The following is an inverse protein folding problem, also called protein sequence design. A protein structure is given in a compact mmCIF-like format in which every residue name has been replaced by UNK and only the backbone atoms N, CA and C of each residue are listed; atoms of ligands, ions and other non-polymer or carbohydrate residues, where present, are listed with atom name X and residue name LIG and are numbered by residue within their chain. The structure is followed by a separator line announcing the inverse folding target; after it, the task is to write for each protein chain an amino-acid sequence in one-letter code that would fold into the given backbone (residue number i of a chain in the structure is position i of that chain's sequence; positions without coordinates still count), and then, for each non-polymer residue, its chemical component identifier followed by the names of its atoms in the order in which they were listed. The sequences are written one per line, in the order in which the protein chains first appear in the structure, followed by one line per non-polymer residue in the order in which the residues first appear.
data_IF_185615542130
#
_entry.id   IF_185615542130
#
_cell.length_a   1.000
_cell.length_b   1.000
_cell.length_c   1.000
_cell.angle_alpha   90.00
_cell.angle_beta   90.00
_cell.angle_gamma   90.00
#
_symmetry.space_group_name_H-M   'P 1'
#
loop_
_entity.id
_entity.type
_entity.pdbx_description
1 polymer ?
#
# COMPACT_ATOMS: atom_id res chain seq x y z
N UNK A 1 -13.26 -11.51 -9.83
CA UNK A 1 -13.40 -9.76 -9.88
C UNK A 1 -14.68 -10.19 -8.51
N UNK A 2 -14.87 -10.22 -7.35
CA UNK A 2 -15.85 -9.98 -6.35
C UNK A 2 -15.72 -8.51 -5.54
N UNK A 3 -16.68 -7.64 -5.95
CA UNK A 3 -16.81 -6.52 -5.10
C UNK A 3 -16.77 -6.75 -3.39
N UNK A 4 -15.81 -6.81 -2.65
CA UNK A 4 -16.38 -6.86 -1.58
C UNK A 4 -16.43 -4.96 -0.77
N UNK A 5 -17.73 -4.98 -0.40
CA UNK A 5 -18.41 -4.47 0.07
C UNK A 5 -17.87 -4.24 1.67
N UNK A 6 -17.01 -3.48 1.85
CA UNK A 6 -16.56 -3.14 3.49
C UNK A 6 -17.82 -3.37 4.48
N UNK A 7 -18.27 -4.19 4.74
CA UNK A 7 -19.28 -4.24 6.17
C UNK A 7 -18.69 -3.14 6.93
N UNK A 8 -19.60 -2.27 7.58
CA UNK A 8 -19.64 -1.30 8.75
C UNK A 8 -18.49 -2.24 9.84
N UNK A 9 -19.52 -3.37 10.01
CA UNK A 9 -18.12 -3.86 11.52
C UNK A 9 -16.64 -4.01 10.99
N UNK A 10 -16.10 -4.15 9.80
CA UNK A 10 -15.07 -3.76 9.08
C UNK A 10 -14.59 -3.24 9.44
N UNK A 11 -14.83 -1.85 9.09
CA UNK A 11 -14.30 -0.23 9.23
C UNK A 11 -14.22 -0.12 10.78
N UNK A 12 -15.24 -0.32 11.97
CA UNK A 12 -15.10 -0.59 13.17
C UNK A 12 -14.12 -1.29 13.54
N UNK A 13 -13.43 -2.31 13.47
CA UNK A 13 -12.68 -3.37 13.64
C UNK A 13 -10.98 -2.32 13.31
N UNK A 14 -10.95 -1.96 12.32
CA UNK A 14 -9.93 -1.52 11.41
C UNK A 14 -9.51 0.10 12.31
N UNK A 15 -10.61 0.59 12.77
CA UNK A 15 -10.64 1.62 13.49
C UNK A 15 -10.26 1.86 15.07
N UNK A 16 -10.92 0.22 15.40
CA UNK A 16 -10.39 0.33 16.78
C UNK A 16 -8.44 -0.56 17.29
N UNK A 17 -8.34 -1.08 15.91
CA UNK A 17 -7.01 -1.59 15.46
C UNK A 17 -5.57 -0.24 15.43
N UNK A 18 -6.50 0.66 14.56
CA UNK A 18 -5.79 2.01 14.41
C UNK A 18 -6.06 2.46 15.37
N UNK A 19 -6.52 3.00 16.67
CA UNK A 19 -6.31 3.62 17.99
C UNK A 19 -5.44 2.41 18.58
N UNK A 20 -5.26 1.49 18.30
CA UNK A 20 -4.35 0.37 19.12
C UNK A 20 -2.80 0.31 19.06
N UNK A 21 -2.76 0.92 18.11
CA UNK A 21 -1.46 0.37 17.17
C UNK A 21 -1.57 1.78 15.81
N UNK A 22 -0.79 2.95 16.53
CA UNK A 22 -0.74 3.97 15.90
C UNK A 22 0.20 3.91 14.20
N UNK A 23 0.99 3.08 15.05
CA UNK A 23 2.32 2.25 13.72
C UNK A 23 0.71 1.55 12.20
N UNK A 24 -0.08 1.15 13.11
CA UNK A 24 -1.26 0.47 11.73
C UNK A 24 -2.06 1.86 11.01
N UNK A 25 -1.25 3.10 11.89
CA UNK A 25 -2.15 3.91 10.46
C UNK A 25 -1.26 4.54 9.58
N UNK A 26 -0.20 4.83 9.53
CA UNK A 26 0.72 4.78 8.62
C UNK A 26 0.92 3.55 7.52
N UNK A 27 0.13 2.23 7.73
CA UNK A 27 -0.11 1.38 6.86
C UNK A 27 -1.34 1.27 6.44
N UNK A 28 -2.16 1.77 7.01
CA UNK A 28 -3.31 2.08 6.30
C UNK A 28 -3.62 3.22 5.03
N UNK A 29 -3.21 4.21 5.75
CA UNK A 29 -3.42 4.87 4.81
C UNK A 29 -2.64 5.33 3.55
N UNK A 30 -1.04 4.75 3.92
CA UNK A 30 -0.48 4.02 2.24
C UNK A 30 -0.99 3.33 1.59
N UNK A 31 -1.72 2.08 2.33
CA UNK A 31 -3.16 0.72 1.44
C UNK A 31 -3.85 1.85 0.57
N UNK A 32 -4.55 2.76 1.26
CA UNK A 32 -5.76 3.09 0.51
C UNK A 32 -4.76 4.18 -0.76
N UNK A 33 -3.84 4.81 -0.57
CA UNK A 33 -2.94 5.73 -1.31
C UNK A 33 -2.31 4.43 -2.46
N UNK A 34 -2.15 3.37 -2.08
CA UNK A 34 -2.11 2.51 -3.04
C UNK A 34 -3.33 1.98 -4.05
N UNK A 35 -4.59 2.27 -3.43
CA UNK A 35 -5.81 1.72 -4.08
C UNK A 35 -5.86 2.77 -5.00
N UNK A 36 -5.22 4.23 -4.82
CA UNK A 36 -5.53 5.59 -5.30
C UNK A 36 -4.57 5.38 -6.47
N UNK A 37 -3.47 4.87 -6.32
CA UNK A 37 -2.74 4.36 -7.67
C UNK A 37 -2.69 3.65 -8.85
N UNK A 38 -3.54 2.58 -8.13
CA UNK A 38 -4.22 1.62 -9.61
C UNK A 38 -5.30 2.38 -10.29
N UNK A 39 -5.91 3.66 -9.77
CA UNK A 39 -6.80 4.43 -10.27
C UNK A 39 -6.52 5.40 -11.22
N UNK A 40 -5.36 6.12 -10.78
CA UNK A 40 -4.52 6.85 -12.21
C UNK A 40 -4.59 6.20 -13.67
N UNK A 41 -4.87 6.90 -14.59
CA UNK A 41 -4.48 6.10 -16.16
C UNK A 41 -3.33 6.44 -16.56
N UNK A 42 -2.43 7.45 -15.89
CA UNK A 42 -0.87 7.14 -16.61
C UNK A 42 0.03 6.89 -14.99
N UNK A 43 1.01 6.30 -16.03
CA UNK A 43 2.34 6.13 -15.46
C UNK A 43 2.96 6.75 -14.84
N UNK A 44 3.20 8.14 -15.20
CA UNK A 44 3.56 9.71 -14.32
C UNK A 44 3.03 9.70 -13.58
N UNK A 45 1.54 9.98 -13.07
CA UNK A 45 0.40 10.24 -12.00
C UNK A 45 0.55 9.07 -10.99
N UNK A 46 0.69 8.03 -11.14
CA UNK A 46 0.90 6.47 -10.61
C UNK A 46 2.60 7.09 -10.19
N UNK A 47 3.88 7.45 -10.79
CA UNK A 47 4.99 7.68 -9.95
C UNK A 47 4.92 8.87 -8.76
N UNK A 48 4.80 9.77 -9.61
CA UNK A 48 4.62 10.73 -8.33
C UNK A 48 3.69 10.31 -7.28
N UNK A 49 2.50 9.73 -7.46
CA UNK A 49 1.50 8.88 -6.07
C UNK A 49 2.71 8.13 -5.36
N UNK A 50 3.18 7.49 -6.18
CA UNK A 50 4.09 6.34 -5.62
C UNK A 50 5.20 6.93 -4.35
N UNK A 51 5.86 8.21 -4.97
CA UNK A 51 6.82 8.91 -4.50
C UNK A 51 6.64 9.65 -3.39
N UNK A 52 5.10 10.15 -3.32
CA UNK A 52 4.79 10.85 -1.93
C UNK A 52 4.33 9.62 -0.76
N UNK A 53 4.25 7.98 -1.66
CA UNK A 53 3.61 7.30 -0.65
C UNK A 53 5.02 6.40 -0.24
N UNK A 54 6.13 6.58 -0.13
CA UNK A 54 7.20 6.13 -0.12
C UNK A 54 8.26 7.66 0.58
N UNK A 55 7.87 8.72 0.36
CA UNK A 55 8.18 9.93 1.41
C UNK A 55 8.02 9.62 2.79
N UNK A 56 6.66 9.78 3.07
CA UNK A 56 5.62 9.85 4.12
C UNK A 56 5.60 8.68 4.70
N UNK A 57 6.08 7.53 4.52
CA UNK A 57 6.25 6.42 4.93
C UNK A 57 7.58 6.25 5.67
N UNK A 58 8.56 7.02 4.97
CA UNK A 58 9.98 6.98 5.42
C UNK A 58 9.98 8.41 6.73
N UNK A 59 9.52 9.35 6.62
CA UNK A 59 9.15 10.19 7.04
C UNK A 59 9.11 10.24 8.68
N UNK A 60 8.15 9.26 8.85
CA UNK A 60 7.29 8.85 10.16
C UNK A 60 8.96 8.00 10.92
N UNK A 61 8.62 8.30 12.32
CA UNK A 61 9.90 7.34 13.52
C UNK A 61 9.66 6.13 13.61
N UNK A 62 9.02 5.13 12.77
CA UNK A 62 8.87 4.05 12.79
C UNK A 62 9.46 2.88 12.19
N UNK A 63 10.03 2.41 12.67
CA UNK A 63 11.08 1.54 11.82
C UNK A 63 10.18 0.81 10.99
N UNK A 64 9.33 -0.42 11.05
CA UNK A 64 8.33 -0.98 10.52
C UNK A 64 7.80 -0.11 9.02
N UNK A 65 7.15 1.29 9.19
CA UNK A 65 7.07 2.11 8.21
C UNK A 65 8.33 2.22 7.42
N UNK A 66 9.37 2.65 7.76
CA UNK A 66 10.43 2.82 6.90
C UNK A 66 10.84 2.27 6.39
N UNK A 67 10.95 0.74 6.95
CA UNK A 67 10.89 -0.89 5.94
C UNK A 67 9.72 -0.98 5.16
N UNK A 68 8.67 -0.29 4.89
CA UNK A 68 7.62 -0.86 3.96
C UNK A 68 7.80 0.41 2.77
N UNK A 69 8.37 1.21 3.50
CA UNK A 69 8.40 2.61 2.05
C UNK A 69 9.53 2.24 1.63
N UNK A 70 11.08 1.34 2.21
CA UNK A 70 11.70 0.86 1.31
C UNK A 70 11.05 -0.20 0.74
N UNK A 71 10.87 -1.10 0.70
CA UNK A 71 10.08 -2.03 0.09
C UNK A 71 9.47 -1.78 -1.40
N UNK A 72 8.19 -0.61 -1.18
CA UNK A 72 7.30 0.53 -2.00
C UNK A 72 8.72 0.94 -2.86
N UNK A 73 10.02 0.90 -2.44
CA UNK A 73 10.84 1.53 -3.54
C UNK A 73 11.46 0.25 -4.53
N UNK A 74 11.64 -0.69 -3.74
CA UNK A 74 12.29 -1.66 -5.00
C UNK A 74 10.99 -2.21 -5.41
N UNK A 75 9.86 -1.98 -5.19
CA UNK A 75 8.74 -2.47 -5.94
C UNK A 75 8.13 -1.56 -6.94
N UNK A 76 9.23 -0.20 -7.27
CA UNK A 76 8.52 0.75 -7.98
C UNK A 76 8.65 0.79 -9.22
N UNK A 77 9.50 0.15 -9.87
CA UNK A 77 9.70 -0.65 -11.38
C UNK A 77 8.27 -1.84 -11.73
N UNK A 78 8.17 -3.08 -10.88
CA UNK A 78 7.00 -4.06 -10.99
C UNK A 78 5.40 -3.23 -11.22
N UNK A 79 5.64 -2.06 -9.89
CA UNK A 79 4.25 -1.27 -9.79
C UNK A 79 4.11 -0.56 -11.25
N UNK A 80 4.86 0.59 -11.54
CA UNK A 80 5.01 1.13 -12.57
C UNK A 80 4.24 0.86 -13.79
N UNK A 81 5.21 -0.39 -13.96
CA UNK A 81 5.03 -1.54 -15.34
C UNK A 81 3.82 -2.05 -15.79
N UNK A 82 2.56 -2.38 -14.35
CA UNK A 82 1.50 -2.52 -14.01
C UNK A 82 0.66 -1.13 -15.83
N UNK A 83 0.74 -0.16 -15.41
CA UNK A 83 0.44 0.70 -16.62
C UNK A 83 0.89 1.03 -17.54
N UNK A 84 2.11 0.17 -18.17
CA UNK A 84 2.29 0.01 -19.31
C UNK A 84 2.00 -0.97 -20.37
N UNK A 85 2.39 -2.23 -19.70
CA UNK A 85 1.82 -3.45 -20.34
C UNK A 85 0.50 -4.48 -19.56
N UNK A 86 0.03 -3.76 -19.08
CA UNK A 86 -1.69 -4.37 -18.15
C UNK A 86 -1.35 -5.66 -17.56
N UNK A 87 -0.11 -5.57 -17.19
CA UNK A 87 0.40 -7.32 -16.44
C UNK A 87 1.47 -6.87 -15.48
N UNK A 88 1.50 -7.05 -14.73
CA UNK A 88 1.30 -8.06 -13.42
C UNK A 88 0.90 -8.13 -12.08
N UNK A 89 0.06 -8.72 -11.62
CA UNK A 89 -0.07 -8.84 -9.95
C UNK A 89 0.97 -9.62 -8.91
N UNK A 90 2.29 -9.30 -9.87
CA UNK A 90 3.46 -9.53 -8.69
C UNK A 90 3.81 -8.61 -7.64
N UNK A 91 3.28 -7.32 -7.35
CA UNK A 91 3.39 -6.49 -6.30
C UNK A 91 2.14 -7.15 -5.68
N UNK A 92 1.58 -7.29 -5.74
CA UNK A 92 -0.06 -7.80 -5.13
C UNK A 92 -0.08 -9.33 -4.56
N UNK A 93 0.65 -10.17 -4.96
CA UNK A 93 1.47 -11.54 -4.70
C UNK A 93 2.90 -11.40 -3.53
N UNK A 94 3.65 -10.32 -4.13
CA UNK A 94 4.60 -9.96 -3.26
C UNK A 94 4.19 -9.56 -1.94
N UNK A 95 3.10 -8.89 -1.72
CA UNK A 95 2.76 -7.94 -0.43
C UNK A 95 2.07 -9.22 0.09
N UNK A 96 1.06 -10.12 -0.27
CA UNK A 96 0.91 -10.95 0.38
C UNK A 96 1.11 -11.68 1.01
N UNK A 97 2.23 -12.19 0.35
CA UNK A 97 3.48 -13.47 1.04
C UNK A 97 3.89 -12.68 2.51
N UNK A 98 4.79 -11.45 2.04
CA UNK A 98 5.14 -10.55 3.37
C UNK A 98 4.67 -10.41 4.35
N UNK A 99 3.11 -10.30 4.36
CA UNK A 99 1.82 -9.99 5.45
C UNK A 99 1.43 -11.37 5.85
N UNK A 100 1.70 -12.34 5.06
CA UNK A 100 1.96 -13.65 5.75
C UNK A 100 3.26 -13.65 6.81
N UNK A 101 3.69 -13.59 6.26
CA UNK A 101 5.30 -13.72 7.22
C UNK A 101 5.42 -12.90 8.43
N UNK A 102 4.59 -12.02 8.70
CA UNK A 102 4.63 -11.04 10.16
C UNK A 102 3.25 -12.22 11.05
N UNK A 103 3.90 -13.30 10.99
CA UNK A 103 3.09 -14.16 11.88
C UNK A 103 3.73 -14.38 13.42
#
# INVERSE_FOLDING_TARGET
MREEKLNEDQRDKISELLIRYPSLKGFYWAKEKIRELYRQQGREEAAKLLHLIILNLKSEDDGELTRWGNTLRRWREPILNHFDNGTTNGFTEGCNTKIKMLK
#
